data_IF_683010718288
#
_entry.id   IF_683010718288
#
_cell.length_a   1.000
_cell.length_b   1.000
_cell.length_c   1.000
_cell.angle_alpha   90.00
_cell.angle_beta   90.00
_cell.angle_gamma   90.00
#
_symmetry.space_group_name_H-M   'P 1'
#
loop_
_entity.id
_entity.type
_entity.pdbx_description
1 polymer ?
#
# COMPACT_ATOMS: atom_id res chain seq x y z
N UNK A 1 8.47 -4.42 -10.07
CA UNK A 1 8.24 -3.01 -10.08
C UNK A 1 8.74 -3.06 -8.42
N UNK A 2 10.33 -2.30 -8.13
CA UNK A 2 9.97 -2.05 -7.11
C UNK A 2 9.86 -0.67 -6.70
N UNK A 3 9.23 -0.23 -5.45
CA UNK A 3 9.05 0.84 -5.20
C UNK A 3 9.75 1.98 -4.98
N UNK A 4 9.57 3.08 -5.37
CA UNK A 4 10.64 4.41 -5.07
C UNK A 4 10.42 4.69 -3.61
N UNK A 5 11.38 5.00 -2.86
CA UNK A 5 11.00 5.38 -1.21
C UNK A 5 10.28 6.41 -0.70
N UNK A 6 9.99 7.40 -1.73
CA UNK A 6 8.64 7.82 -1.65
C UNK A 6 7.29 6.96 -1.57
N UNK A 7 6.99 6.50 -3.28
CA UNK A 7 5.92 5.50 -2.90
C UNK A 7 5.68 4.69 -1.25
N UNK A 8 6.85 3.64 -1.33
CA UNK A 8 6.69 3.18 0.25
C UNK A 8 5.99 3.84 1.23
N UNK A 9 6.58 4.53 1.75
CA UNK A 9 6.75 6.01 2.57
C UNK A 9 5.56 6.42 2.04
N UNK A 10 4.80 6.66 1.35
CA UNK A 10 3.46 7.16 0.91
C UNK A 10 2.13 6.18 1.29
N UNK A 11 2.30 5.12 0.74
CA UNK A 11 1.70 3.48 1.65
C UNK A 11 1.62 3.53 2.73
N UNK A 12 2.50 3.74 3.12
CA UNK A 12 3.33 3.13 4.89
C UNK A 12 2.18 4.32 5.48
N UNK A 13 2.11 5.93 5.36
CA UNK A 13 1.63 6.59 5.98
C UNK A 13 0.11 6.70 5.60
N UNK A 14 -0.31 6.37 3.92
CA UNK A 14 -1.62 6.08 3.97
C UNK A 14 -2.76 4.86 4.94
N UNK A 15 -1.90 4.23 5.36
CA UNK A 15 -1.93 2.74 6.08
C UNK A 15 -2.09 3.01 7.46
N UNK A 16 -1.54 3.72 8.11
CA UNK A 16 -1.49 4.14 9.84
C UNK A 16 -2.87 5.53 9.72
N UNK A 17 -2.46 6.36 8.82
CA UNK A 17 -3.90 6.76 9.08
C UNK A 17 -5.47 6.12 8.32
N UNK A 18 -5.41 5.32 7.88
CA UNK A 18 -6.62 4.41 7.78
C UNK A 18 -6.72 3.48 9.04
N UNK A 19 -6.10 2.57 9.54
CA UNK A 19 -5.82 2.18 10.75
C UNK A 19 -6.68 3.54 12.00
N UNK A 20 -5.55 4.12 12.05
CA UNK A 20 -6.50 5.78 12.82
C UNK A 20 -8.30 5.88 12.74
N UNK A 21 -8.39 6.01 11.60
CA UNK A 21 -10.00 6.11 11.00
C UNK A 21 -10.97 4.66 11.75
N UNK A 22 -10.09 3.46 11.82
CA UNK A 22 -10.45 2.07 11.96
C UNK A 22 -10.95 2.43 13.79
N UNK A 23 -9.62 2.71 14.44
CA UNK A 23 -9.73 2.81 16.10
C UNK A 23 -10.70 4.06 16.22
N UNK A 24 -10.66 5.22 15.71
CA UNK A 24 -11.98 6.50 15.93
C UNK A 24 -13.49 5.21 15.75
N UNK A 25 -13.52 4.83 14.46
CA UNK A 25 -14.96 4.01 15.15
C UNK A 25 -15.30 2.89 16.02
N UNK A 26 -14.37 2.28 16.17
CA UNK A 26 -14.16 1.13 17.38
C UNK A 26 -13.82 1.82 19.00
N UNK A 27 -13.78 3.55 18.71
CA UNK A 27 -13.43 3.78 20.15
C UNK A 27 -14.94 4.70 20.04
N UNK A 28 -15.51 4.88 19.23
CA UNK A 28 -17.21 5.85 19.68
C UNK A 28 -18.22 4.14 19.41
N UNK A 29 -18.28 3.66 18.86
CA UNK A 29 -18.82 1.95 19.21
C UNK A 29 -19.03 1.96 20.37
N UNK A 30 -17.09 1.77 21.38
CA UNK A 30 -17.58 1.55 22.20
C UNK A 30 -17.80 2.18 23.11
N UNK A 31 -17.93 3.68 22.96
CA UNK A 31 -18.40 4.41 23.56
C UNK A 31 -19.90 4.65 23.70
N UNK A 32 -20.74 4.13 22.58
CA UNK A 32 -22.07 3.75 22.74
C UNK A 32 -22.34 3.15 23.42
N UNK A 33 -22.11 1.65 23.04
CA UNK A 33 -21.92 0.44 24.15
C UNK A 33 -22.13 0.96 25.25
N UNK A 34 -20.96 1.47 25.91
CA UNK A 34 -21.01 1.62 27.38
C UNK A 34 -21.94 2.88 27.81
N UNK A 35 -22.49 3.64 27.14
CA UNK A 35 -23.95 4.68 27.70
C UNK A 35 -24.62 4.25 27.31
N UNK A 36 -25.12 2.73 26.71
CA UNK A 36 -26.04 2.10 26.81
C UNK A 36 -26.33 1.60 28.09
N UNK A 37 -25.21 0.90 28.22
CA UNK A 37 -25.25 -0.05 29.52
C UNK A 37 -25.18 1.14 31.48
N UNK A 38 -24.29 2.33 31.08
CA UNK A 38 -24.88 3.00 32.92
C UNK A 38 -26.60 3.40 32.37
N UNK A 39 -27.12 3.72 30.93
CA UNK A 39 -28.50 4.25 30.81
C UNK A 39 -29.35 2.91 31.23
N UNK A 40 -28.87 1.84 31.09
CA UNK A 40 -29.44 0.30 31.95
C UNK A 40 -29.22 0.54 33.18
N UNK A 41 -28.46 0.88 34.15
CA UNK A 41 -28.20 1.15 35.19
C UNK A 41 -28.65 2.19 36.20
N UNK A 42 -29.57 2.90 35.40
CA UNK A 42 -29.91 4.02 35.75
C UNK A 42 -29.06 5.68 35.92
N UNK A 43 -28.13 5.34 35.59
CA UNK A 43 -27.32 6.73 35.55
C UNK A 43 -27.62 8.27 35.24
N UNK A 44 -27.61 8.70 35.63
CA UNK A 44 -27.78 10.21 34.97
C UNK A 44 -27.06 10.58 33.55
N UNK A 45 -28.12 11.18 32.54
CA UNK A 45 -26.88 11.78 31.42
C UNK A 45 -25.75 12.50 32.10
N UNK A 46 -26.05 13.74 32.18
CA UNK A 46 -24.33 14.61 32.72
C UNK A 46 -23.67 13.43 33.01
N UNK A 47 -23.73 12.45 34.03
CA UNK A 47 -22.73 11.91 34.40
C UNK A 47 -22.13 10.87 33.44
N UNK A 48 -23.17 9.68 32.47
CA UNK A 48 -22.33 9.62 31.60
C UNK A 48 -21.83 9.98 30.37
N UNK A 49 -22.31 11.06 29.80
CA UNK A 49 -21.64 12.47 29.21
C UNK A 49 -20.27 12.57 29.81
N UNK A 50 -19.67 12.99 30.82
CA UNK A 50 -18.73 13.02 31.63
C UNK A 50 -18.03 12.49 31.50
N UNK A 51 -18.29 10.94 31.70
CA UNK A 51 -17.28 9.62 31.95
C UNK A 51 -16.81 9.00 31.21
N UNK A 52 -17.92 9.08 29.47
CA UNK A 52 -17.71 8.13 28.52
C UNK A 52 -17.30 9.21 27.44
N UNK A 53 -18.62 10.06 27.15
CA UNK A 53 -18.17 10.53 25.61
C UNK A 53 -17.56 11.84 25.79
N UNK A 54 -17.36 12.46 26.67
CA UNK A 54 -16.40 13.61 26.63
C UNK A 54 -14.74 13.38 26.46
N UNK A 55 -14.25 11.85 27.37
CA UNK A 55 -13.07 11.11 27.23
C UNK A 55 -12.97 10.73 25.51
N UNK A 56 -14.24 10.32 25.20
CA UNK A 56 -14.04 8.96 23.93
C UNK A 56 -13.72 9.97 22.72
N UNK A 57 -14.70 11.15 22.70
CA UNK A 57 -14.56 12.42 21.48
C UNK A 57 -13.40 13.63 21.60
N UNK A 58 -12.73 13.26 23.02
CA UNK A 58 -11.81 14.06 23.24
C UNK A 58 -10.43 13.16 22.43
N UNK A 59 -10.51 11.82 22.61
CA UNK A 59 -9.26 11.12 22.35
C UNK A 59 -9.60 11.15 20.72
N UNK A 60 -10.95 10.67 19.99
CA UNK A 60 -11.49 10.51 18.43
C UNK A 60 -10.69 11.79 17.69
N UNK A 61 -11.13 13.21 18.54
CA UNK A 61 -10.66 14.75 17.77
C UNK A 61 -9.30 14.35 17.51
N UNK A 62 -8.10 13.67 18.59
CA UNK A 62 -6.74 13.92 18.29
C UNK A 62 -6.71 12.71 17.15
N UNK A 63 -7.28 11.71 17.34
CA UNK A 63 -6.90 10.57 16.17
C UNK A 63 -7.11 11.10 14.95
N UNK A 64 -8.62 11.97 14.69
CA UNK A 64 -8.77 12.54 13.60
C UNK A 64 -7.55 13.93 12.94
N UNK A 65 -7.12 14.21 14.04
CA UNK A 65 -6.04 15.25 13.10
C UNK A 65 -4.75 14.28 12.86
N UNK A 66 -4.54 12.64 13.89
CA UNK A 66 -3.20 12.24 13.25
C UNK A 66 -3.53 11.62 12.12
N UNK A 67 -4.85 10.73 11.77
CA UNK A 67 -4.94 11.08 10.57
C UNK A 67 -5.15 11.82 9.55
N UNK A 68 -5.81 12.66 9.81
CA UNK A 68 -5.42 13.69 8.25
C UNK A 68 -3.76 14.15 7.92
N UNK A 69 -3.23 13.97 9.14
CA UNK A 69 -1.43 14.11 9.27
C UNK A 69 -0.91 13.18 8.60
N UNK A 70 -1.19 11.60 8.80
CA UNK A 70 -0.97 10.62 8.07
C UNK A 70 -1.13 10.18 6.38
N UNK A 71 -2.72 10.89 6.06
CA UNK A 71 -3.08 10.76 5.25
C UNK A 71 -2.84 11.85 4.10
N UNK A 72 -2.12 13.41 4.67
CA UNK A 72 -1.61 14.41 3.72
C UNK A 72 -0.08 13.71 3.21
N UNK A 73 0.23 13.23 4.57
CA UNK A 73 1.90 12.89 4.22
C UNK A 73 1.93 11.90 3.23
N UNK A 74 0.57 10.93 3.38
CA UNK A 74 0.53 9.93 2.34
C UNK A 74 0.56 10.17 0.47
N UNK A 75 -0.19 11.06 0.84
CA UNK A 75 -0.76 11.55 -0.68
C UNK A 75 0.32 12.42 -1.12
N UNK A 76 0.97 13.33 -0.43
CA UNK A 76 1.92 14.36 -0.61
C UNK A 76 2.83 13.35 -1.17
N UNK A 77 3.66 11.89 -0.74
CA UNK A 77 4.47 11.21 -0.90
C UNK A 77 4.68 10.65 -1.97
N UNK A 78 2.72 9.62 -2.61
CA UNK A 78 2.54 9.57 -3.78
C UNK A 78 2.69 10.47 -5.03
N UNK A 79 2.25 11.42 -4.71
CA UNK A 79 2.02 12.62 -5.66
C UNK A 79 3.92 12.92 -6.15
N UNK A 80 4.80 12.84 -5.11
CA UNK A 80 6.09 12.79 -5.56
C UNK A 80 6.82 11.85 -6.61
N UNK A 81 6.20 10.79 -6.00
CA UNK A 81 6.19 9.50 -6.71
C UNK A 81 5.74 9.11 -8.50
N UNK A 82 5.24 10.44 -8.74
CA UNK A 82 4.63 10.87 -9.83
C UNK A 82 2.85 10.14 -9.90
N UNK A 83 2.50 9.43 -9.00
CA UNK A 83 1.34 8.78 -8.95
C UNK A 83 0.09 9.99 -8.13
N UNK A 84 -0.25 10.44 -9.07
CA UNK A 84 -0.88 12.20 -8.80
C UNK A 84 -2.46 11.77 -8.99
N UNK A 85 -3.48 11.70 -7.72
CA UNK A 85 -4.80 10.67 -8.25
C UNK A 85 -5.63 12.08 -8.74
N UNK A 86 -4.74 13.12 -8.28
CA UNK A 86 -5.81 13.98 -8.65
C UNK A 86 -6.18 14.78 -7.57
N UNK A 87 -6.83 14.35 -6.63
CA UNK A 87 -7.56 14.68 -5.26
C UNK A 87 -7.52 15.06 -4.12
N UNK A 88 -5.77 15.11 -4.20
CA UNK A 88 -4.87 15.23 -2.79
C UNK A 88 -5.01 16.60 -2.15
N UNK A 89 -5.16 17.58 -3.05
CA UNK A 89 -5.20 18.50 -2.23
C UNK A 89 -7.00 19.26 -1.84
N UNK A 90 -7.68 18.43 -2.56
CA UNK A 90 -9.30 18.38 -1.89
C UNK A 90 -9.46 18.08 -0.56
N UNK A 91 -9.06 16.61 -0.92
CA UNK A 91 -8.75 15.78 0.51
C UNK A 91 -7.93 16.28 1.99
N UNK A 92 -7.15 16.71 1.74
CA UNK A 92 -6.10 17.68 2.57
C UNK A 92 -6.78 18.38 3.18
N UNK A 93 -7.44 19.30 2.18
CA UNK A 93 -8.44 20.47 3.16
C UNK A 93 -9.92 19.93 3.76
N UNK A 94 -10.31 18.76 3.41
CA UNK A 94 -11.50 18.67 3.90
C UNK A 94 -11.12 17.66 5.02
N UNK A 95 -9.79 17.21 5.46
CA UNK A 95 -9.48 16.26 6.38
C UNK A 95 -9.29 17.79 7.51
N UNK A 96 -8.60 18.90 6.88
CA UNK A 96 -8.12 19.74 7.60
C UNK A 96 -9.15 20.60 8.19
N UNK A 97 -10.65 21.04 7.73
CA UNK A 97 -11.47 21.45 8.14
C UNK A 97 -12.49 20.76 9.15
N UNK A 98 -12.29 19.44 8.89
CA UNK A 98 -12.99 18.16 10.04
C UNK A 98 -12.18 18.27 11.00
N UNK A 99 -10.77 18.62 10.92
CA UNK A 99 -9.83 18.47 12.31
C UNK A 99 -10.33 19.65 12.92
N UNK A 100 -10.81 20.36 12.40
CA UNK A 100 -11.05 22.38 12.85
C UNK A 100 -11.70 21.78 13.83
N UNK A 101 -12.89 21.58 13.18
CA UNK A 101 -14.20 21.04 13.46
C UNK A 101 -14.74 20.25 14.69
N UNK A 102 -13.12 18.95 14.20
CA UNK A 102 -13.74 18.11 15.81
C UNK A 102 -13.03 18.77 17.19
N UNK A 103 -12.12 19.65 16.64
CA UNK A 103 -11.79 20.21 18.28
C UNK A 103 -13.17 21.16 19.03
N UNK A 104 -13.10 21.95 17.66
CA UNK A 104 -14.91 22.98 18.26
C UNK A 104 -15.83 22.67 18.93
N UNK A 105 -16.03 20.81 18.09
CA UNK A 105 -17.14 19.94 18.95
C UNK A 105 -16.90 19.70 20.08
N UNK A 106 -15.87 18.98 20.70
CA UNK A 106 -15.57 18.50 21.90
C UNK A 106 -14.94 20.20 22.55
N UNK A 107 -14.79 20.84 22.30
CA UNK A 107 -14.74 22.18 23.35
C UNK A 107 -16.23 23.10 23.35
N UNK A 108 -17.01 23.04 22.65
CA UNK A 108 -18.29 23.35 22.86
C UNK A 108 -19.11 22.24 23.34
N UNK A 109 -18.53 21.28 23.52
CA UNK A 109 -19.51 20.11 23.71
C UNK A 109 -19.00 19.98 25.51
N UNK A 110 -18.29 20.12 25.88
CA UNK A 110 -17.53 20.38 26.85
C UNK A 110 -17.85 21.49 27.51
N UNK A 111 -18.48 23.19 27.06
CA UNK A 111 -18.69 24.27 27.61
C UNK A 111 -20.45 23.93 27.76
N UNK A 112 -21.10 23.01 27.36
CA UNK A 112 -22.39 22.81 27.17
C UNK A 112 -22.49 21.77 28.33
N UNK A 113 -21.67 20.86 28.66
CA UNK A 113 -21.83 20.30 30.22
C UNK A 113 -21.68 21.00 31.42
N UNK A 114 -21.03 21.96 31.49
CA UNK A 114 -20.52 23.07 32.56
C UNK A 114 -21.44 24.36 32.67
N UNK A 115 -22.00 24.95 31.28
CA UNK A 115 -23.09 25.66 31.65
C UNK A 115 -24.39 25.37 31.23
N UNK A 116 -24.91 24.53 31.17
CA UNK A 116 -25.86 23.74 31.58
C UNK A 116 -27.57 24.78 30.87
N UNK A 117 -27.77 25.58 30.02
CA UNK A 117 -28.28 26.13 29.39
C UNK A 117 -28.49 26.79 27.75
N UNK A 118 -27.16 26.63 27.60
CA UNK A 118 -26.91 27.98 26.15
C UNK A 118 -26.16 27.02 24.81
N UNK A 119 -26.61 25.39 24.37
CA UNK A 119 -25.49 25.52 23.56
C UNK A 119 -26.48 24.40 22.84
N UNK A 120 -27.93 23.89 22.99
CA UNK A 120 -28.45 22.88 22.31
C UNK A 120 -28.63 23.44 20.86
N UNK A 121 -28.83 24.32 20.56
CA UNK A 121 -29.03 25.06 18.63
C UNK A 121 -27.62 25.45 17.79
N UNK A 122 -26.60 25.37 18.43
CA UNK A 122 -25.08 25.80 18.12
C UNK A 122 -24.56 24.47 18.12
N UNK A 123 -24.69 23.61 19.20
CA UNK A 123 -24.36 22.00 18.80
C UNK A 123 -24.79 21.11 17.84
N UNK A 124 -25.94 21.39 17.86
CA UNK A 124 -27.33 20.85 16.79
C UNK A 124 -26.55 21.01 15.39
N UNK A 125 -26.02 22.01 15.09
CA UNK A 125 -25.80 22.78 13.98
C UNK A 125 -24.17 22.63 13.39
N UNK A 126 -23.14 22.46 14.31
CA UNK A 126 -22.32 22.49 14.08
C UNK A 126 -22.24 20.73 14.70
N UNK A 127 -22.62 19.48 14.71
CA UNK A 127 -22.84 18.05 14.45
C UNK A 127 -22.90 17.91 13.14
N UNK A 128 -23.98 18.43 13.08
CA UNK A 128 -24.67 18.62 11.31
C UNK A 128 -23.75 18.53 10.16
N UNK A 129 -22.76 19.97 10.40
CA UNK A 129 -21.74 20.40 9.36
C UNK A 129 -20.05 19.11 9.40
N UNK A 130 -19.97 18.84 11.09
CA UNK A 130 -19.19 17.71 11.38
C UNK A 130 -19.29 16.71 10.39
N UNK A 131 -20.76 16.12 10.48
CA UNK A 131 -21.64 14.82 9.72
C UNK A 131 -21.44 14.97 8.40
N UNK A 132 -21.54 16.52 7.44
CA UNK A 132 -21.66 16.44 5.98
C UNK A 132 -19.81 16.64 5.65
N UNK A 133 -19.24 17.12 6.44
CA UNK A 133 -17.67 17.23 6.07
C UNK A 133 -16.98 15.99 6.51
N UNK A 134 -17.32 14.96 7.24
CA UNK A 134 -16.73 13.60 7.56
C UNK A 134 -17.43 12.75 6.44
N UNK A 135 -18.25 13.03 5.64
CA UNK A 135 -19.17 12.22 4.80
C UNK A 135 -18.19 12.48 3.37
N UNK A 136 -18.25 13.90 2.97
CA UNK A 136 -17.95 14.21 1.72
C UNK A 136 -16.09 13.65 1.75
N UNK A 137 -15.46 13.81 2.74
CA UNK A 137 -14.27 13.36 2.91
C UNK A 137 -13.76 11.67 3.08
N UNK A 138 -14.81 10.92 3.45
CA UNK A 138 -14.84 9.81 3.70
C UNK A 138 -15.38 9.21 1.99
N UNK A 139 -16.05 9.84 1.37
CA UNK A 139 -16.16 9.49 0.03
C UNK A 139 -15.06 9.61 -0.77
N UNK A 140 -14.25 10.41 -0.77
CA UNK A 140 -12.80 11.11 -1.50
C UNK A 140 -11.81 10.03 -1.05
N UNK A 141 -12.09 9.98 0.08
CA UNK A 141 -10.71 9.16 0.82
C UNK A 141 -11.09 7.13 -0.08
N UNK A 142 -12.47 7.03 0.02
CA UNK A 142 -12.36 5.93 -0.91
C UNK A 142 -12.52 5.79 -2.19
N UNK A 143 -12.45 7.10 -2.70
CA UNK A 143 -12.48 7.00 -4.56
C UNK A 143 -10.89 6.92 -4.51
N UNK A 144 -9.68 7.64 -3.82
CA UNK A 144 -8.47 7.74 -3.62
C UNK A 144 -8.08 6.10 -3.21
N UNK A 145 -8.50 5.09 -2.42
CA UNK A 145 -7.90 3.89 -1.86
C UNK A 145 -8.57 3.36 -3.47
N UNK A 146 -9.75 3.75 -4.11
CA UNK A 146 -10.20 2.82 -5.40
C UNK A 146 -8.92 3.33 -6.65
N UNK A 147 -8.64 4.60 -6.86
CA UNK A 147 -7.12 4.29 -7.84
C UNK A 147 -6.00 4.34 -7.62
N UNK A 148 -5.70 3.93 -6.20
CA UNK A 148 -4.23 3.85 -6.13
C UNK A 148 -4.36 2.51 -5.99
N UNK A 149 -5.40 1.73 -6.13
CA UNK A 149 -6.05 0.25 -6.39
C UNK A 149 -5.95 -0.16 -7.97
N UNK A 150 -6.20 0.51 -8.27
CA UNK A 150 -6.33 0.52 -9.90
C UNK A 150 -5.08 0.53 -10.35
N UNK A 151 -4.53 1.65 -10.02
CA UNK A 151 -2.68 1.92 -9.95
C UNK A 151 -1.72 0.55 -9.97
N UNK A 152 -2.00 0.15 -9.25
CA UNK A 152 -1.27 -1.03 -8.54
C UNK A 152 -1.47 -2.53 -8.99
N UNK A 153 -2.61 -2.29 -9.56
CA UNK A 153 -3.23 -3.49 -9.79
C UNK A 153 -4.06 -4.34 -8.49
N UNK A 154 -4.50 -3.54 -7.30
CA UNK A 154 -4.48 -4.34 -6.32
C UNK A 154 -6.11 -4.49 -6.02
N UNK A 155 -6.48 -5.70 -6.31
CA UNK A 155 -8.13 -5.64 -6.06
C UNK A 155 -8.73 -5.43 -4.28
N UNK A 156 -8.24 -5.82 -3.85
CA UNK A 156 -8.64 -5.93 -2.45
C UNK A 156 -8.57 -3.93 -2.32
N UNK A 157 -7.28 -2.98 -2.39
CA UNK A 157 -7.57 -1.69 -2.29
C UNK A 157 -8.43 -1.25 -3.07
N UNK A 158 -8.76 -1.72 -4.36
CA UNK A 158 -9.34 -1.07 -5.20
C UNK A 158 -11.45 -1.72 -4.89
N UNK A 159 -11.99 -2.69 -4.69
CA UNK A 159 -12.96 -3.17 -4.17
C UNK A 159 -12.81 -2.45 -2.54
N UNK A 160 -12.26 -2.32 -1.85
CA UNK A 160 -12.03 -2.02 -0.54
C UNK A 160 -12.80 -0.29 -0.56
N UNK A 161 -12.12 0.40 -1.17
CA UNK A 161 -12.56 2.36 -1.81
C UNK A 161 -13.89 2.02 -2.12
N UNK A 162 -14.43 0.95 -3.16
CA UNK A 162 -15.34 1.02 -3.49
C UNK A 162 -17.03 0.68 -2.21
N UNK A 163 -16.11 -0.28 -1.76
CA UNK A 163 -17.21 -0.62 -0.49
C UNK A 163 -17.42 0.43 0.47
N UNK A 164 -16.00 1.11 0.87
CA UNK A 164 -16.22 2.24 1.72
C UNK A 164 -17.28 3.49 1.03
N UNK A 165 -17.17 3.29 0.10
CA UNK A 165 -17.89 4.73 -1.04
C UNK A 165 -19.37 4.15 -0.53
N UNK A 166 -19.84 3.05 -1.18
CA UNK A 166 -21.00 2.34 -1.03
C UNK A 166 -21.81 2.10 0.22
N UNK A 167 -20.57 2.01 1.18
CA UNK A 167 -21.52 1.69 2.92
C UNK A 167 -21.80 3.38 3.17
N UNK A 168 -20.49 4.40 3.10
CA UNK A 168 -21.28 5.90 3.24
C UNK A 168 -22.50 6.29 2.76
N UNK A 169 -22.76 6.30 1.32
CA UNK A 169 -23.51 6.24 0.14
C UNK A 169 -24.71 5.71 1.27
N UNK A 170 -25.42 4.59 1.58
CA UNK A 170 -25.98 4.18 2.09
C UNK A 170 -26.26 4.40 3.68
N UNK A 171 -25.36 4.56 4.46
CA UNK A 171 -25.45 4.97 5.63
C UNK A 171 -25.95 6.64 5.73
N UNK A 172 -25.76 7.19 4.92
CA UNK A 172 -27.24 8.60 4.89
C UNK A 172 -28.06 8.62 4.28
N UNK A 173 -28.33 7.74 3.80
CA UNK A 173 -30.00 7.27 3.48
C UNK A 173 -30.59 6.10 4.93
N UNK A 174 -29.78 6.02 5.58
CA UNK A 174 -29.97 5.77 6.99
C UNK A 174 -30.59 4.69 6.86
N UNK A 175 -29.46 3.75 6.20
CA UNK A 175 -29.66 2.39 5.95
C UNK A 175 -29.09 1.40 6.93
N UNK A 176 -29.89 1.05 7.76
CA UNK A 176 -29.01 0.46 9.21
C UNK A 176 -27.66 -0.33 8.98
N UNK A 177 -27.62 -1.01 7.74
CA UNK A 177 -26.36 -1.01 7.42
C UNK A 177 -24.84 -0.83 6.38
N UNK A 178 -25.71 0.33 6.60
CA UNK A 178 -24.26 1.63 5.86
C UNK A 178 -23.03 1.54 6.70
N UNK A 179 -22.94 1.85 7.78
CA UNK A 179 -22.43 2.10 8.55
C UNK A 179 -21.35 0.79 8.56
N UNK A 180 -21.76 -0.08 8.63
CA UNK A 180 -21.29 -1.34 8.86
C UNK A 180 -20.40 -2.02 7.59
N UNK A 181 -21.13 -1.58 6.37
CA UNK A 181 -20.55 -1.72 5.18
C UNK A 181 -19.30 -0.89 4.95
N UNK A 182 -19.38 0.44 5.27
CA UNK A 182 -18.20 1.36 5.47
C UNK A 182 -16.91 0.67 5.87
N UNK A 183 -17.25 0.70 7.30
CA UNK A 183 -16.58 0.02 8.11
C UNK A 183 -15.76 -1.25 7.49
N UNK A 184 -16.20 -2.12 6.98
CA UNK A 184 -16.01 -3.41 6.02
C UNK A 184 -14.80 -2.86 5.27
N UNK A 185 -15.63 -1.93 3.97
CA UNK A 185 -14.54 -1.34 3.01
C UNK A 185 -13.27 -0.73 3.83
N UNK A 186 -13.16 -0.43 4.56
CA UNK A 186 -11.61 0.45 5.46
C UNK A 186 -10.95 -0.48 6.04
N UNK A 187 -11.91 -1.73 6.58
CA UNK A 187 -10.84 -3.43 6.84
C UNK A 187 -10.11 -3.84 5.71
N UNK A 188 -11.22 -3.67 4.84
CA UNK A 188 -10.41 -4.33 3.26
C UNK A 188 -9.42 -3.20 2.50
N UNK A 189 -9.40 -1.95 2.47
CA UNK A 189 -8.25 -1.20 2.21
C UNK A 189 -7.09 -1.09 3.00
N UNK A 190 -7.20 -1.04 4.21
CA UNK A 190 -6.08 -1.68 5.28
C UNK A 190 -5.41 -2.38 5.41
N UNK A 191 -6.02 -3.76 4.90
CA UNK A 191 -5.44 -5.30 4.10
C UNK A 191 -4.77 -5.12 2.85
N UNK A 192 -5.73 -4.10 1.74
CA UNK A 192 -5.29 -4.01 0.63
C UNK A 192 -3.30 -2.69 1.20
N UNK A 193 -3.35 -2.18 1.72
CA UNK A 193 -2.22 -1.79 1.75
C UNK A 193 -1.21 -2.43 2.44
N UNK A 194 -1.63 -3.32 2.96
CA UNK A 194 -0.82 -4.24 4.22
C UNK A 194 -0.06 -4.56 3.14
N UNK A 195 -0.74 -5.62 1.93
CA UNK A 195 -0.36 -6.20 0.94
C UNK A 195 0.43 -5.61 -0.14
N UNK A 196 0.02 -4.52 -0.38
CA UNK A 196 0.79 -3.65 -1.33
C UNK A 196 2.53 -3.41 -0.52
N UNK A 197 2.34 -3.07 0.88
CA UNK A 197 3.84 -3.06 1.55
C UNK A 197 4.43 -4.02 1.74
N UNK A 198 3.89 -5.27 2.04
CA UNK A 198 4.56 -6.65 2.29
C UNK A 198 4.99 -7.37 0.45
N UNK A 199 4.95 -6.85 -0.25
CA UNK A 199 5.44 -7.82 -1.29
C UNK A 199 6.35 -6.84 -1.80
N UNK A 200 7.16 -5.44 -1.40
CA UNK A 200 7.84 -4.79 -1.46
C UNK A 200 8.60 -4.16 -0.91
N UNK A 201 9.37 -4.66 -0.09
CA UNK A 201 10.44 -3.90 1.23
C UNK A 201 11.36 -3.22 0.21
N UNK A 202 11.66 -1.71 0.81
CA UNK A 202 12.93 -1.19 -0.27
C UNK A 202 13.96 -2.36 0.32
N UNK A 203 14.67 -2.55 -0.73
CA UNK A 203 15.75 -2.75 -1.25
C UNK A 203 17.13 -1.67 -0.50
N UNK A 204 17.59 -2.02 1.03
CA UNK A 204 18.30 -0.98 1.38
C UNK A 204 19.75 -1.03 0.39
N UNK A 205 20.29 0.20 0.12
CA UNK A 205 21.36 0.30 -0.30
C UNK A 205 22.46 -0.60 0.03
N UNK A 206 23.33 -1.48 -0.47
CA UNK A 206 24.65 -2.31 0.07
C UNK A 206 25.43 -1.66 1.42
N UNK A 207 25.65 -1.51 2.26
CA UNK A 207 26.84 -1.34 3.37
C UNK A 207 27.88 -0.75 2.01
N UNK A 208 28.53 0.78 1.91
CA UNK A 208 29.67 0.73 1.11
C UNK A 208 30.69 -0.34 1.54
N UNK A 209 31.73 -0.82 0.41
CA UNK A 209 32.36 -1.71 0.36
C UNK A 209 33.35 -0.92 2.12
N UNK A 210 33.99 -2.18 2.82
CA UNK A 210 34.75 -1.74 3.21
C UNK A 210 36.21 -1.40 2.76
N UNK A 211 36.58 -0.33 2.67
CA UNK A 211 38.36 -0.05 2.30
C UNK A 211 38.82 -0.72 3.15
N UNK A 212 39.12 -2.01 2.79
CA UNK A 212 40.64 -2.75 3.25
C UNK A 212 41.61 -1.63 2.71
N UNK A 213 42.63 -1.53 3.99
CA UNK A 213 43.67 -1.00 3.59
C UNK A 213 44.67 -1.55 2.94
N UNK A 214 44.95 -0.59 1.54
CA UNK A 214 46.26 -1.08 0.86
C UNK A 214 47.74 -1.26 1.24
N UNK A 215 47.86 -1.97 1.74
CA UNK A 215 49.33 -2.30 2.31
C UNK A 215 50.20 -2.61 1.01
N UNK A 216 51.79 -2.12 1.53
CA UNK A 216 52.69 -1.39 0.14
C UNK A 216 53.06 -2.65 -0.71
N UNK A 217 52.93 -2.34 -2.12
CA UNK A 217 53.65 -3.70 -2.40
C UNK A 217 55.34 -3.58 -2.26
N UNK A 218 55.86 -4.68 -1.91
CA UNK A 218 57.03 -4.86 -2.26
C UNK A 218 57.56 -6.35 -3.30
N UNK A 219 58.71 -6.22 -4.22
CA UNK A 219 59.35 -7.14 -4.92
C UNK A 219 59.50 -8.07 -4.26
N UNK A 220 59.42 -9.53 -4.69
CA UNK A 220 60.68 -10.43 -5.48
C UNK A 220 59.91 -11.30 -6.01
N UNK A 221 60.08 -12.55 -7.24
CA UNK A 221 60.58 -13.43 -7.70
C UNK A 221 59.85 -15.07 -6.95
N UNK A 222 59.77 -15.84 -7.80
CA UNK A 222 59.72 -17.20 -8.45
C UNK A 222 58.80 -18.25 -7.63
N UNK A 223 58.68 -18.99 -8.67
CA UNK A 223 57.72 -20.59 -8.72
C UNK A 223 58.26 -21.42 -8.01
N UNK A 224 57.66 -22.70 -7.98
CA UNK A 224 56.30 -23.02 -8.67
C UNK A 224 55.57 -23.65 -6.87
N UNK A 225 53.79 -24.42 -7.34
CA UNK A 225 52.74 -24.94 -7.06
C UNK A 225 52.42 -25.08 -5.32
N UNK A 226 51.09 -24.82 -5.24
CA UNK A 226 50.14 -25.65 -4.67
C UNK A 226 48.86 -25.86 -5.36
N UNK A 227 48.80 -26.65 -5.59
CA UNK A 227 47.26 -27.43 -6.15
C UNK A 227 45.94 -27.05 -5.29
N UNK A 228 45.63 -25.82 -5.55
CA UNK A 228 43.86 -25.47 -4.80
C UNK A 228 43.15 -25.66 -5.87
N UNK A 229 41.97 -26.87 -5.72
CA UNK A 229 40.85 -27.50 -6.18
C UNK A 229 39.86 -26.22 -5.91
N UNK A 230 40.05 -24.84 -7.21
CA UNK A 230 38.56 -24.08 -6.97
C UNK A 230 37.66 -24.68 -7.51
N UNK A 231 36.60 -24.89 -6.52
CA UNK A 231 35.42 -25.44 -6.89
C UNK A 231 34.92 -23.78 -7.48
N UNK A 232 34.72 -23.58 -8.82
CA UNK A 232 33.83 -22.61 -9.37
C UNK A 232 32.62 -21.62 -8.70
N UNK A 233 33.12 -20.33 -8.52
CA UNK A 233 31.54 -19.90 -7.87
C UNK A 233 30.21 -20.36 -8.12
N UNK A 234 29.76 -20.86 -7.45
CA UNK A 234 28.10 -20.88 -7.40
C UNK A 234 27.67 -19.90 -7.61
N UNK A 235 27.66 -19.18 -8.97
CA UNK A 235 26.67 -18.34 -9.37
C UNK A 235 25.64 -18.69 -8.89
N UNK A 236 24.69 -17.83 -7.95
CA UNK A 236 23.32 -17.86 -7.34
C UNK A 236 22.41 -16.78 -8.27
N UNK A 237 21.72 -17.57 -9.49
CA UNK A 237 20.85 -16.57 -10.05
C UNK A 237 19.35 -17.35 -9.63
N UNK A 238 18.26 -16.30 -8.87
CA UNK A 238 17.15 -16.50 -8.52
C UNK A 238 16.01 -16.03 -9.30
N UNK A 239 15.35 -17.01 -9.99
CA UNK A 239 13.79 -16.31 -10.41
C UNK A 239 13.36 -16.45 -9.72
N UNK A 240 12.15 -15.27 -9.26
CA UNK A 240 11.27 -14.94 -8.89
C UNK A 240 9.59 -14.77 -9.46
N UNK A 241 9.61 -15.47 -10.72
CA UNK A 241 8.42 -15.71 -11.69
C UNK A 241 8.06 -14.66 -11.97
N UNK A 242 6.85 -14.17 -12.86
CA UNK A 242 6.80 -13.57 -14.17
C UNK A 242 5.50 -13.08 -14.60
N UNK A 243 4.88 -12.90 -15.64
CA UNK A 243 3.57 -12.50 -16.18
C UNK A 243 3.59 -13.19 -17.56
N UNK A 244 2.87 -13.39 -18.59
CA UNK A 244 2.93 -14.05 -19.61
C UNK A 244 1.45 -13.22 -20.52
N UNK A 245 1.11 -11.88 -21.46
CA UNK A 245 0.34 -11.42 -21.59
C UNK A 245 -0.32 -11.99 -22.99
N UNK A 246 -1.75 -12.07 -23.68
CA UNK A 246 -2.32 -12.61 -24.93
C UNK A 246 -1.50 -11.90 -25.85
N UNK A 247 -1.20 -10.63 -25.58
CA UNK A 247 -0.22 -10.08 -27.12
C UNK A 247 0.95 -10.44 -27.04
N UNK A 248 1.80 -11.47 -26.07
CA UNK A 248 3.23 -12.26 -26.39
C UNK A 248 3.88 -11.14 -25.23
N UNK A 249 3.94 -10.32 -24.83
CA UNK A 249 4.52 -9.75 -24.17
C UNK A 249 4.93 -10.30 -22.45
N UNK A 250 5.82 -10.80 -22.15
CA UNK A 250 6.29 -11.77 -21.26
C UNK A 250 7.05 -10.70 -19.67
N UNK A 251 6.87 -10.41 -18.63
CA UNK A 251 7.42 -9.64 -17.40
C UNK A 251 8.04 -10.89 -16.59
N UNK A 252 9.42 -10.66 -16.39
CA UNK A 252 10.03 -11.61 -15.50
C UNK A 252 10.61 -10.98 -14.68
N UNK A 253 11.17 -11.68 -13.50
CA UNK A 253 11.75 -11.21 -12.22
C UNK A 253 12.83 -12.09 -12.40
N UNK A 254 13.98 -11.67 -12.35
CA UNK A 254 15.71 -12.67 -11.49
C UNK A 254 15.99 -11.80 -10.68
N UNK A 255 17.11 -12.03 -9.77
CA UNK A 255 17.95 -11.53 -9.26
C UNK A 255 19.24 -12.65 -9.56
N UNK A 256 20.47 -11.59 -9.75
CA UNK A 256 21.42 -12.10 -10.16
C UNK A 256 23.06 -11.66 -9.15
N UNK A 257 23.89 -12.43 -8.80
CA UNK A 257 25.07 -12.60 -8.68
C UNK A 257 26.10 -11.75 -9.62
N UNK A 258 26.09 -12.12 -10.59
CA UNK A 258 26.83 -11.64 -11.56
C UNK A 258 26.41 -10.59 -12.67
N UNK A 259 27.13 -9.71 -13.68
CA UNK A 259 26.58 -9.09 -14.83
C UNK A 259 26.90 -10.34 -15.46
N UNK A 260 25.97 -10.37 -16.93
CA UNK A 260 25.84 -11.28 -17.74
C UNK A 260 25.08 -10.55 -18.90
N UNK A 261 25.34 -10.78 -20.27
CA UNK A 261 23.92 -10.61 -21.47
C UNK A 261 22.91 -11.83 -21.87
N UNK A 262 21.85 -11.13 -21.90
CA UNK A 262 20.71 -11.95 -22.18
C UNK A 262 20.71 -12.08 -23.67
N UNK A 263 20.85 -13.55 -24.17
CA UNK A 263 21.16 -13.72 -25.74
C UNK A 263 19.65 -13.68 -26.74
N UNK A 264 18.98 -14.86 -25.80
CA UNK A 264 17.40 -15.23 -26.39
C UNK A 264 16.87 -15.84 -25.20
N UNK A 265 15.51 -15.70 -25.56
CA UNK A 265 14.36 -16.43 -25.00
C UNK A 265 13.46 -17.36 -25.30
N UNK A 266 13.03 -18.93 -25.03
CA UNK A 266 12.11 -19.72 -25.31
C UNK A 266 10.89 -19.69 -24.31
N UNK A 267 9.87 -19.79 -24.46
CA UNK A 267 9.05 -20.40 -23.87
C UNK A 267 9.15 -22.22 -24.08
N UNK A 268 9.36 -22.86 -23.06
CA UNK A 268 9.27 -24.34 -22.94
C UNK A 268 8.47 -25.00 -23.45
N UNK A 269 8.64 -25.76 -23.90
CA UNK A 269 7.75 -26.71 -24.54
C UNK A 269 6.68 -26.17 -25.89
N UNK A 270 6.95 -25.23 -26.27
CA UNK A 270 6.44 -24.88 -27.45
C UNK A 270 7.79 -23.94 -28.68
N UNK A 271 7.34 -23.41 -29.45
CA UNK A 271 8.40 -23.07 -30.82
C UNK A 271 8.35 -21.41 -30.81
N UNK A 272 8.21 -21.03 -29.82
CA UNK A 272 8.10 -20.13 -29.46
C UNK A 272 9.30 -19.03 -28.68
N UNK A 273 10.32 -18.50 -30.01
CA UNK A 273 11.40 -17.95 -29.11
C UNK A 273 11.70 -16.69 -30.08
N UNK A 274 12.60 -15.87 -29.18
CA UNK A 274 12.47 -14.58 -29.64
C UNK A 274 14.07 -13.68 -28.92
N UNK A 275 14.43 -12.77 -29.42
CA UNK A 275 15.56 -12.27 -29.15
C UNK A 275 15.16 -10.26 -28.96
N UNK A 276 13.65 -10.17 -28.78
CA UNK A 276 13.07 -9.08 -28.46
C UNK A 276 13.13 -8.68 -26.80
N UNK A 277 14.47 -8.75 -26.26
CA UNK A 277 14.60 -8.81 -25.10
C UNK A 277 14.86 -7.36 -24.33
N UNK A 278 14.31 -6.82 -23.20
CA UNK A 278 14.48 -5.17 -22.70
C UNK A 278 14.77 -4.80 -20.99
N UNK A 279 15.92 -5.32 -20.27
CA UNK A 279 17.02 -4.88 -21.02
C UNK A 279 17.48 -6.00 -20.86
N UNK A 280 18.80 -6.18 -22.15
CA UNK A 280 19.98 -6.81 -22.88
C UNK A 280 20.94 -7.50 -21.50
N UNK A 281 20.81 -6.99 -20.89
CA UNK A 281 21.88 -6.93 -19.59
C UNK A 281 21.11 -7.33 -18.50
N UNK A 282 21.99 -8.48 -17.85
CA UNK A 282 21.54 -8.94 -16.60
C UNK A 282 22.82 -8.33 -15.45
N UNK A 283 22.32 -7.55 -14.54
CA UNK A 283 23.00 -6.85 -14.07
C UNK A 283 23.37 -7.55 -12.33
N UNK A 284 24.32 -7.02 -11.50
CA UNK A 284 24.09 -7.56 -10.29
C UNK A 284 22.79 -6.89 -9.30
N UNK A 285 21.93 -7.82 -8.61
CA UNK A 285 21.14 -7.38 -7.78
C UNK A 285 19.72 -7.59 -8.88
N UNK A 286 18.40 -7.57 -8.55
CA UNK A 286 17.35 -7.28 -9.48
C UNK A 286 17.13 -6.69 -10.59
N UNK A 287 16.53 -7.43 -11.44
CA UNK A 287 16.47 -7.51 -12.79
C UNK A 287 14.98 -7.91 -13.36
N UNK A 288 14.47 -6.58 -14.03
CA UNK A 288 12.98 -6.58 -14.55
C UNK A 288 13.40 -6.63 -15.90
N UNK A 289 13.01 -7.83 -16.55
CA UNK A 289 13.36 -8.68 -17.62
C UNK A 289 11.93 -8.10 -19.03
N UNK A 290 11.61 -7.34 -19.67
CA UNK A 290 10.32 -7.39 -20.76
C UNK A 290 10.88 -8.57 -21.75
N UNK A 291 10.03 -9.21 -22.09
CA UNK A 291 10.40 -10.02 -23.36
C UNK A 291 8.80 -9.63 -24.45
N UNK A 292 9.47 -10.03 -25.39
CA UNK A 292 8.15 -9.45 -26.77
C UNK A 292 8.17 -11.29 -27.74
N UNK A 293 7.42 -11.81 -27.32
CA UNK A 293 7.28 -13.16 -28.34
C UNK A 293 6.19 -12.87 -29.30
N UNK A 294 6.41 -13.21 -30.09
CA UNK A 294 5.31 -13.62 -31.22
C UNK A 294 4.25 -14.84 -31.38
N UNK A 295 3.11 -14.49 -30.34
CA UNK A 295 2.37 -15.87 -29.79
C UNK A 295 1.48 -15.81 -30.75
N UNK A 296 0.22 -17.02 -30.68
CA UNK A 296 -0.66 -17.09 -30.84
C UNK A 296 -1.62 -17.26 -30.08
N UNK A 297 -2.67 -16.37 -29.16
CA UNK A 297 -3.30 -16.76 -27.98
C UNK A 297 -3.91 -17.97 -27.39
N UNK A 298 -4.61 -18.17 -28.90
CA UNK A 298 -5.69 -19.38 -28.54
C UNK A 298 -4.83 -21.05 -28.25
N UNK A 299 -2.69 -20.79 -27.92
CA UNK A 299 -2.68 -22.01 -28.35
C UNK A 299 -2.14 -21.81 -26.26
N UNK A 300 -2.74 -20.72 -25.48
CA UNK A 300 -2.52 -20.77 -24.38
C UNK A 300 -3.96 -20.58 -23.39
N UNK A 301 -3.52 -21.50 -22.30
CA UNK A 301 -4.85 -21.78 -21.57
C UNK A 301 -4.74 -20.65 -20.14
N UNK A 302 -5.68 -19.69 -20.04
CA UNK A 302 -5.64 -18.29 -19.22
C UNK A 302 -5.72 -19.21 -17.52
N UNK A 303 -5.23 -18.70 -16.68
CA UNK A 303 -4.55 -19.58 -15.37
C UNK A 303 -3.49 -20.35 -15.30
N UNK A 304 -3.22 -20.98 -16.43
CA UNK A 304 -2.20 -21.69 -16.50
C UNK A 304 -0.58 -21.28 -16.49
N UNK A 305 0.99 -22.08 -15.96
CA UNK A 305 1.76 -21.51 -15.62
C UNK A 305 2.82 -21.95 -16.85
N UNK A 306 3.41 -21.44 -17.28
CA UNK A 306 4.47 -21.87 -18.60
C UNK A 306 5.84 -21.51 -18.19
N UNK A 307 6.88 -21.85 -18.63
CA UNK A 307 8.51 -21.95 -17.98
C UNK A 307 8.59 -20.91 -19.91
N UNK A 308 9.38 -19.79 -18.77
CA UNK A 308 9.94 -19.03 -20.21
C UNK A 308 11.86 -19.83 -19.67
N UNK A 309 12.43 -19.97 -20.76
CA UNK A 309 13.72 -20.25 -20.79
C UNK A 309 14.83 -18.58 -21.52
N UNK A 310 15.66 -17.99 -20.51
CA UNK A 310 16.55 -16.99 -20.77
C UNK A 310 18.19 -17.95 -21.29
N UNK A 311 18.72 -18.02 -22.21
CA UNK A 311 19.67 -18.12 -22.22
C UNK A 311 21.02 -16.88 -22.42
N UNK A 312 21.90 -17.01 -21.67
CA UNK A 312 22.88 -16.08 -21.02
C UNK A 312 24.02 -16.52 -22.29
N UNK A 313 24.90 -15.32 -22.09
CA UNK A 313 26.05 -15.28 -22.95
C UNK A 313 27.43 -15.77 -21.83
N UNK A 314 27.06 -16.36 -21.19
CA UNK A 314 28.00 -17.43 -20.50
C UNK A 314 27.34 -18.59 -20.51
N UNK A 315 26.58 -19.28 -21.37
CA UNK A 315 25.90 -20.44 -21.76
C UNK A 315 24.54 -21.02 -20.60
N UNK A 316 24.78 -20.48 -19.53
CA UNK A 316 23.65 -20.73 -18.83
C UNK A 316 21.99 -20.48 -19.14
N UNK A 317 21.23 -21.04 -18.68
CA UNK A 317 19.85 -20.72 -18.99
C UNK A 317 19.20 -20.72 -17.44
N UNK A 318 18.43 -19.73 -17.58
CA UNK A 318 18.20 -19.17 -16.82
C UNK A 318 16.14 -19.71 -16.85
N UNK A 319 15.33 -20.74 -15.89
CA UNK A 319 14.09 -21.06 -16.20
C UNK A 319 13.09 -20.32 -14.88
N UNK A 320 11.78 -19.28 -15.59
CA UNK A 320 11.37 -18.43 -15.39
C UNK A 320 10.12 -18.98 -15.34
N UNK A 321 9.13 -19.14 -14.29
CA UNK A 321 8.07 -19.73 -14.06
C UNK A 321 6.96 -18.34 -14.59
N UNK A 322 6.09 -18.35 -15.35
CA UNK A 322 5.17 -17.11 -15.60
C UNK A 322 3.85 -17.86 -16.09
N UNK A 323 2.92 -16.93 -15.15
CA UNK A 323 1.22 -16.77 -15.36
C UNK A 323 0.56 -16.32 -16.92
N UNK A 324 0.09 -17.14 -17.28
CA UNK A 324 -0.36 -16.58 -18.22
C UNK A 324 -1.77 -15.65 -17.93
N UNK A 325 -2.10 -14.50 -18.26
CA UNK A 325 -2.97 -13.66 -18.50
C UNK A 325 -3.33 -12.92 -19.43
N UNK A 326 -4.99 -13.37 -20.19
CA UNK A 326 -5.28 -12.75 -20.99
C UNK A 326 -5.23 -11.46 -21.35
#
# INVERSE_FOLDING_TARGET
MNYTEAEYKGLSYLRRGNIEIIIIILIELIAILLTYIMQSLGLPNPLQDFLILLPSSAISALLVILAYLDIQRGLSNLAKAEINIGINNVISFLFLVLSILAIIGVVSYTLSLVLTSVTSSILASLQTLLEIFAFITLILLGFSYKLIGDHYSNNYLSIGGLVLILGVILFIFKLEYGGLLAFIGLIITYIGLTNLLTIKKPVSPPPPPLQTPSAPSETTSSTPSAETTSTPPTVNIISHGGILRSNGEAFIAVSSDIEDQILSSTILNTDYSTNEITPKTLSKGYNSIKIKFNINPQQFTSGNNYTIRLVLASGKNIDVTTFFQP
#
